data_IF_167739725338
#
_entry.id   IF_167739725338
#
_cell.length_a   1.000
_cell.length_b   1.000
_cell.length_c   1.000
_cell.angle_alpha   90.00
_cell.angle_beta   90.00
_cell.angle_gamma   90.00
#
_symmetry.space_group_name_H-M   'P 1'
#
loop_
_entity.id
_entity.type
_entity.pdbx_description
1 polymer ?
#
# COMPACT_ATOMS: atom_id res chain seq x y z
N UNK A 1 4.49 -18.09 -39.57
CA UNK A 1 5.82 -18.23 -38.34
C UNK A 1 5.99 -17.00 -37.76
N UNK A 2 5.93 -16.14 -38.02
CA UNK A 2 6.27 -14.90 -37.55
C UNK A 2 5.61 -14.64 -36.05
N UNK A 3 3.98 -14.87 -36.16
CA UNK A 3 2.99 -14.50 -35.47
C UNK A 3 3.05 -15.20 -34.15
N UNK A 4 3.50 -16.82 -34.20
CA UNK A 4 3.58 -17.35 -32.93
C UNK A 4 4.93 -16.72 -32.21
N UNK A 5 6.01 -16.65 -32.91
CA UNK A 5 7.21 -16.08 -32.66
C UNK A 5 7.00 -14.83 -32.11
N UNK A 6 6.18 -13.90 -32.51
CA UNK A 6 5.59 -12.51 -31.80
C UNK A 6 4.59 -12.97 -30.61
N UNK A 7 3.62 -14.01 -30.48
CA UNK A 7 2.64 -14.34 -29.55
C UNK A 7 4.27 -14.79 -27.76
N UNK A 8 4.64 -15.52 -28.30
CA UNK A 8 5.30 -15.79 -27.60
C UNK A 8 6.74 -14.64 -26.73
N UNK A 9 7.01 -13.89 -27.57
CA UNK A 9 7.85 -12.73 -26.87
C UNK A 9 6.57 -11.54 -26.01
N UNK A 10 5.75 -11.57 -26.70
CA UNK A 10 4.43 -10.67 -25.70
C UNK A 10 4.17 -11.40 -24.37
N UNK A 11 4.41 -12.41 -24.28
CA UNK A 11 3.81 -13.64 -23.07
C UNK A 11 4.87 -13.17 -22.29
N UNK A 12 6.01 -13.83 -22.78
CA UNK A 12 7.46 -13.55 -22.00
C UNK A 12 7.51 -12.28 -21.42
N UNK A 13 7.52 -11.03 -22.14
CA UNK A 13 7.50 -9.83 -21.47
C UNK A 13 6.24 -9.40 -20.59
N UNK A 14 4.97 -10.01 -21.06
CA UNK A 14 4.10 -9.70 -19.53
C UNK A 14 4.69 -10.03 -18.74
N UNK A 15 5.13 -11.39 -18.57
CA UNK A 15 5.05 -12.29 -17.36
C UNK A 15 6.44 -11.78 -16.59
N UNK A 16 7.69 -11.25 -17.46
CA UNK A 16 8.68 -10.61 -16.85
C UNK A 16 8.53 -9.23 -15.90
N UNK A 17 7.16 -8.55 -16.95
CA UNK A 17 7.01 -7.43 -16.00
C UNK A 17 6.33 -7.50 -15.01
N UNK A 18 5.53 -8.72 -15.12
CA UNK A 18 4.68 -9.07 -13.90
C UNK A 18 5.56 -9.33 -12.29
N UNK A 19 6.43 -10.37 -12.95
CA UNK A 19 7.52 -10.40 -11.82
C UNK A 19 8.41 -9.32 -11.08
N UNK A 20 8.35 -8.45 -12.11
CA UNK A 20 9.34 -7.80 -12.12
C UNK A 20 8.75 -6.32 -10.95
N UNK A 21 7.38 -6.67 -11.09
CA UNK A 21 6.49 -5.38 -10.33
C UNK A 21 6.37 -6.18 -9.11
N UNK A 22 6.32 -7.67 -8.63
CA UNK A 22 5.67 -7.87 -7.78
C UNK A 22 6.91 -8.08 -6.86
N UNK A 23 8.24 -7.80 -7.03
CA UNK A 23 9.30 -7.92 -6.48
C UNK A 23 9.95 -6.78 -6.24
N UNK A 24 9.80 -5.46 -6.92
CA UNK A 24 9.80 -4.27 -6.52
C UNK A 24 8.56 -4.06 -5.77
N UNK A 25 7.64 -4.47 -5.50
CA UNK A 25 6.67 -4.11 -4.47
C UNK A 25 7.05 -4.86 -3.15
N UNK A 26 7.31 -5.84 -3.25
CA UNK A 26 7.87 -6.73 -1.92
C UNK A 26 9.29 -5.62 -1.30
N UNK A 27 9.88 -5.18 -2.26
CA UNK A 27 11.01 -4.16 -1.69
C UNK A 27 10.74 -3.08 -1.01
N UNK A 28 9.58 -2.15 -1.91
CA UNK A 28 9.03 -1.34 -1.15
C UNK A 28 8.30 -1.35 0.02
N UNK A 29 7.74 -2.37 0.36
CA UNK A 29 7.02 -2.47 1.78
C UNK A 29 7.10 -3.75 2.30
N UNK A 30 7.12 -3.84 3.87
CA UNK A 30 7.44 -5.01 4.34
C UNK A 30 5.37 -5.20 4.79
N UNK A 31 5.57 -6.37 4.68
CA UNK A 31 3.91 -6.87 5.37
C UNK A 31 4.18 -7.10 6.82
N UNK A 32 2.99 -6.44 7.85
CA UNK A 32 2.60 -6.79 8.78
C UNK A 32 1.77 -7.82 9.27
N UNK A 33 1.96 -8.31 9.64
CA UNK A 33 0.57 -9.17 10.26
C UNK A 33 -0.50 -8.52 11.36
N UNK A 34 -1.80 -8.63 11.27
CA UNK A 34 -2.22 -7.29 12.53
C UNK A 34 -1.24 -7.34 13.64
N UNK A 35 -1.05 -8.24 14.53
CA UNK A 35 0.02 -8.16 15.61
C UNK A 35 1.09 -7.34 15.62
N UNK A 36 1.35 -7.34 14.43
CA UNK A 36 2.58 -6.39 14.14
C UNK A 36 2.26 -5.37 14.26
N UNK A 37 1.13 -5.50 13.15
CA UNK A 37 0.74 -3.81 12.59
C UNK A 37 0.31 -2.92 14.41
N UNK A 38 -0.58 -3.85 15.24
CA UNK A 38 -0.71 -3.05 16.12
C UNK A 38 0.08 -2.71 17.42
N UNK A 39 1.49 -3.44 17.48
CA UNK A 39 2.08 -3.09 18.20
C UNK A 39 3.26 -1.91 17.87
N UNK A 40 3.04 -1.21 16.43
CA UNK A 40 3.56 0.21 16.22
C UNK A 40 3.24 1.09 15.91
N UNK A 41 1.75 0.95 15.03
CA UNK A 41 1.08 1.59 14.57
C UNK A 41 0.41 2.99 15.00
N UNK A 42 0.37 3.11 16.46
CA UNK A 42 0.27 4.88 16.99
C UNK A 42 1.47 4.96 17.33
N UNK A 43 2.68 4.95 17.25
CA UNK A 43 3.68 5.00 17.16
C UNK A 43 4.50 5.46 15.76
N UNK A 44 3.64 5.48 14.45
CA UNK A 44 3.93 5.40 13.22
C UNK A 44 2.99 6.74 12.17
N UNK A 45 3.13 7.02 10.94
CA UNK A 45 2.22 7.89 10.52
C UNK A 45 1.54 6.76 10.07
N UNK A 46 -0.07 6.65 10.42
CA UNK A 46 -0.54 5.62 9.75
C UNK A 46 -1.71 6.37 8.87
N UNK A 47 -1.78 5.55 7.74
CA UNK A 47 -2.44 6.10 6.79
C UNK A 47 -3.58 5.06 6.21
N UNK A 48 -4.39 5.52 5.66
CA UNK A 48 -5.33 5.21 5.07
C UNK A 48 -5.70 5.29 3.48
N UNK A 49 -5.46 3.95 2.24
CA UNK A 49 -5.37 5.19 1.24
C UNK A 49 -6.28 4.10 0.42
N UNK A 50 -7.64 4.58 1.03
CA UNK A 50 -8.67 3.72 0.61
C UNK A 50 -9.25 5.29 0.11
N UNK A 51 -10.73 5.26 -0.47
CA UNK A 51 -11.47 6.47 -1.06
C UNK A 51 -11.88 6.80 0.38
N UNK A 52 -12.48 8.31 0.84
CA UNK A 52 -13.03 9.07 1.35
C UNK A 52 -14.07 8.66 2.18
N UNK A 53 -15.19 8.51 0.97
CA UNK A 53 -16.38 7.58 1.66
C UNK A 53 -16.16 6.21 2.18
N UNK A 54 -15.16 5.23 2.11
CA UNK A 54 -14.65 3.90 2.59
C UNK A 54 -14.44 4.74 3.94
N UNK A 55 -13.40 5.80 4.06
CA UNK A 55 -12.42 6.07 5.13
C UNK A 55 -13.45 6.84 6.46
N UNK A 56 -14.87 7.31 5.69
CA UNK A 56 -15.84 7.57 6.66
C UNK A 56 -16.92 6.78 6.76
N UNK A 57 -16.97 5.81 6.55
CA UNK A 57 -17.68 4.69 6.77
C UNK A 57 -16.77 3.15 7.98
N UNK A 58 -15.66 3.87 8.12
CA UNK A 58 -15.19 2.89 9.27
C UNK A 58 -13.54 3.25 8.78
N UNK A 59 -12.98 3.62 9.97
CA UNK A 59 -11.46 2.94 9.26
C UNK A 59 -11.02 3.21 11.00
N UNK A 60 -8.98 2.53 11.06
CA UNK A 60 -8.57 2.31 11.96
C UNK A 60 -8.23 3.67 13.14
N UNK A 61 -8.14 3.69 13.99
CA UNK A 61 -8.33 4.59 14.45
C UNK A 61 -7.04 5.15 14.98
N UNK A 62 -7.18 6.86 14.78
CA UNK A 62 -5.99 7.76 14.62
C UNK A 62 -5.40 7.86 13.22
N UNK A 63 -5.78 6.66 11.86
CA UNK A 63 -5.75 6.89 11.09
C UNK A 63 -5.72 8.34 10.32
N UNK A 64 -4.91 8.37 9.03
CA UNK A 64 -5.51 9.68 8.15
C UNK A 64 -5.72 9.33 6.68
N UNK A 65 -6.55 9.76 6.52
CA UNK A 65 -6.75 9.43 4.72
C UNK A 65 -6.67 10.14 3.83
N UNK A 66 -5.26 9.30 3.10
CA UNK A 66 -4.97 9.90 2.10
C UNK A 66 -5.24 9.23 0.77
N UNK A 67 -6.22 9.20 -0.05
CA UNK A 67 -6.40 7.93 -0.98
C UNK A 67 -5.37 8.17 -1.82
N UNK A 68 -5.22 6.66 -2.43
CA UNK A 68 -4.06 6.57 -3.45
C UNK A 68 -4.79 7.34 -4.71
N UNK A 69 -5.63 7.63 -5.15
CA UNK A 69 -6.15 8.38 -6.24
C UNK A 69 -5.36 10.31 -5.71
N UNK A 70 -5.02 10.38 -5.09
CA UNK A 70 -4.56 11.54 -4.36
C UNK A 70 -3.33 11.61 -4.12
N UNK A 71 -2.29 10.63 -3.93
CA UNK A 71 -1.44 10.36 -3.37
C UNK A 71 0.02 11.23 -4.00
N UNK A 72 -0.14 11.44 -5.05
CA UNK A 72 0.93 11.90 -5.75
C UNK A 72 0.93 13.61 -5.35
N UNK A 73 -0.57 13.94 -5.38
CA UNK A 73 -0.59 15.34 -4.82
C UNK A 73 -0.52 15.98 -3.31
N UNK A 74 -0.59 14.98 -2.43
CA UNK A 74 -0.19 14.88 -1.21
C UNK A 74 0.29 14.10 -0.10
N UNK A 75 1.57 13.24 -1.40
CA UNK A 75 2.81 12.75 -0.56
C UNK A 75 3.24 13.82 0.25
N UNK A 76 3.61 15.23 0.58
CA UNK A 76 4.42 15.78 0.87
C UNK A 76 3.80 16.10 2.50
N UNK A 77 2.58 15.06 2.94
CA UNK A 77 1.92 15.33 4.11
C UNK A 77 2.50 14.19 4.47
N UNK A 78 3.31 13.37 4.20
CA UNK A 78 3.77 12.45 4.71
C UNK A 78 5.62 12.26 5.17
N UNK A 79 5.74 12.59 5.94
CA UNK A 79 7.09 12.03 6.35
C UNK A 79 8.27 11.06 6.10
N UNK A 80 9.28 11.47 5.42
CA UNK A 80 10.02 10.89 5.03
C UNK A 80 10.73 10.01 5.79
N UNK A 81 11.23 10.57 7.00
CA UNK A 81 11.85 10.39 7.89
C UNK A 81 11.90 9.78 9.55
N UNK A 82 10.14 9.01 9.37
CA UNK A 82 9.29 8.12 9.88
C UNK A 82 8.80 7.34 9.35
N UNK A 83 8.36 6.34 10.33
CA UNK A 83 7.86 5.28 9.50
C UNK A 83 6.12 5.25 9.07
N UNK A 84 5.86 4.71 8.00
CA UNK A 84 4.83 4.82 7.06
C UNK A 84 4.18 3.65 7.43
N UNK A 85 3.09 3.61 7.96
CA UNK A 85 2.11 2.26 8.39
C UNK A 85 0.78 2.88 7.29
N UNK A 86 0.60 1.92 6.00
CA UNK A 86 -0.66 2.25 4.97
C UNK A 86 -1.36 0.89 5.61
N UNK A 87 -2.32 0.63 5.10
CA UNK A 87 -3.56 0.21 5.25
C UNK A 87 -4.53 1.01 3.66
N UNK A 88 -4.62 -0.40 2.61
CA UNK A 88 -6.69 -0.01 2.24
C UNK A 88 -7.20 -0.87 2.53
N UNK A 89 -8.19 -1.72 1.76
CA UNK A 89 -9.51 -2.68 2.39
C UNK A 89 -8.88 -3.94 1.87
N UNK A 90 -7.98 -4.37 1.19
CA UNK A 90 -7.36 -5.78 0.99
C UNK A 90 -5.95 -5.72 1.16
N UNK A 91 -4.94 -4.82 0.92
CA UNK A 91 -3.69 -4.89 0.58
C UNK A 91 -3.15 -4.57 -0.94
N UNK A 92 -3.80 -4.55 -1.83
CA UNK A 92 -3.35 -3.90 -3.03
C UNK A 92 -3.41 -2.62 -3.41
N UNK A 93 -4.48 -1.39 -2.87
CA UNK A 93 -3.74 -0.22 -2.79
C UNK A 93 -2.71 0.18 -1.74
N UNK A 94 -2.73 0.07 -0.94
CA UNK A 94 -1.53 -0.10 0.11
C UNK A 94 -0.57 -0.50 -0.63
N UNK A 95 -0.01 -1.58 -1.62
CA UNK A 95 1.06 -1.88 -2.04
C UNK A 95 1.46 -1.19 -3.07
N UNK A 96 0.59 -0.36 -3.79
CA UNK A 96 0.69 0.55 -4.79
C UNK A 96 1.15 1.79 -4.37
N UNK A 97 0.66 2.41 -3.15
CA UNK A 97 0.77 3.22 -2.69
C UNK A 97 2.24 3.84 -1.95
N UNK A 98 3.02 2.37 -1.21
CA UNK A 98 3.72 2.27 -0.83
C UNK A 98 5.18 2.57 -1.72
N UNK A 99 4.59 1.61 -3.30
CA UNK A 99 5.55 1.67 -4.09
C UNK A 99 5.56 3.33 -4.53
N UNK A 100 4.60 3.65 -4.96
CA UNK A 100 4.88 5.32 -5.38
C UNK A 100 6.24 6.46 -4.16
N UNK A 101 5.93 5.77 -2.74
CA UNK A 101 6.37 6.39 -1.91
C UNK A 101 7.94 5.93 -2.17
N UNK A 102 7.95 4.60 -2.08
CA UNK A 102 9.25 4.46 -2.24
C UNK A 102 10.29 4.91 -3.41
N UNK A 103 9.59 5.17 -4.70
CA UNK A 103 10.13 5.79 -5.58
C UNK A 103 10.82 7.55 -5.88
N UNK A 104 10.08 7.91 -4.26
CA UNK A 104 10.35 9.38 -4.26
C UNK A 104 11.03 9.39 -3.11
N UNK A 105 11.93 8.02 -2.32
CA UNK A 105 12.54 8.14 -0.66
C UNK A 105 12.11 8.00 -0.19
N UNK A 106 11.10 7.66 0.42
CA UNK A 106 10.42 7.05 1.74
C UNK A 106 10.72 5.34 1.63
N UNK A 107 11.91 5.09 2.77
CA UNK A 107 12.50 3.88 3.24
C UNK A 107 11.66 2.94 4.32
N UNK A 108 10.76 3.16 4.84
CA UNK A 108 10.56 2.64 6.14
C UNK A 108 9.33 2.60 5.89
N UNK A 109 8.86 1.80 5.46
CA UNK A 109 7.13 1.60 4.71
C UNK A 109 6.78 -0.01 4.83
N UNK A 110 5.35 -0.02 5.29
CA UNK A 110 4.58 -1.32 6.09
C UNK A 110 3.35 -0.74 5.82
N UNK A 111 2.88 -2.33 5.56
CA UNK A 111 1.13 -2.34 5.22
C UNK A 111 0.87 -3.31 5.91
N UNK A 112 -0.32 -3.40 5.76
CA UNK A 112 -1.33 -4.38 6.94
C UNK A 112 -1.73 -5.46 6.04
N UNK A 113 -1.43 -6.97 6.36
CA UNK A 113 -2.22 -8.05 5.84
C UNK A 113 -3.54 -8.28 5.90
N UNK A 114 -3.70 -8.26 4.72
CA UNK A 114 -5.83 -8.44 4.51
C UNK A 114 -6.17 -7.61 4.78
N UNK A 115 -5.83 -6.22 4.92
CA UNK A 115 -6.07 -5.07 4.95
C UNK A 115 -7.35 -4.31 5.95
N UNK A 116 -8.28 -3.52 5.93
CA UNK A 116 -9.36 -3.32 6.50
C UNK A 116 -9.80 -4.36 6.94
N UNK A 117 -10.58 -5.22 6.35
CA UNK A 117 -11.61 -6.04 6.26
C UNK A 117 -11.47 -6.90 6.95
N UNK A 118 -10.22 -7.53 7.39
CA UNK A 118 -9.83 -8.57 8.41
C UNK A 118 -9.76 -7.72 9.82
N UNK A 119 -9.23 -6.81 10.21
CA UNK A 119 -9.14 -5.95 11.09
C UNK A 119 -9.61 -5.81 12.25
N UNK A 120 -9.22 -6.62 13.70
CA UNK A 120 -10.35 -6.64 14.53
C UNK A 120 -9.72 -5.37 15.67
N UNK A 121 -8.92 -4.37 15.38
CA UNK A 121 -8.62 -3.58 16.42
C UNK A 121 -9.61 -2.60 16.50
N UNK A 122 -9.32 -1.62 16.77
CA UNK A 122 -9.89 -0.22 17.79
C UNK A 122 -10.51 0.84 16.14
N UNK A 123 -11.63 1.10 16.14
CA UNK A 123 -12.05 1.55 14.75
C UNK A 123 -12.93 2.94 15.27
N UNK A 124 -12.68 3.89 14.45
CA UNK A 124 -13.68 5.30 14.35
C UNK A 124 -14.73 5.12 13.11
N UNK A 125 -15.93 5.49 13.07
CA UNK A 125 -16.42 5.97 12.09
C UNK A 125 -16.71 7.82 12.24
N UNK A 126 -17.21 8.12 10.88
CA UNK A 126 -17.54 9.84 11.24
C UNK A 126 -19.05 9.97 11.00
#
# INVERSE_FOLDING_TARGET
>A
MGSLYFLIIVIVAVFAYTLFNYFSQKRAVKTLTEEEFKAGYRKAQLIDVREANEFDGGHILGSRNIPLSQMKMRMKEIRPDKPVYLYCQSGMRSGRAAQMLYRKGYKDLYHLQGGFKKWTGKIKSK
#
